data_IF_522075317201
#
_entry.id   IF_522075317201
#
_cell.length_a   1.000
_cell.length_b   1.000
_cell.length_c   1.000
_cell.angle_alpha   90.00
_cell.angle_beta   90.00
_cell.angle_gamma   90.00
#
_symmetry.space_group_name_H-M   'P 1'
#
loop_
_entity.id
_entity.type
_entity.pdbx_description
1 polymer ?
#
# COMPACT_ATOMS: atom_id res chain seq x y z
N UNK A 1 -1.36 15.62 -7.86
CA UNK A 1 -2.47 14.08 -8.74
C UNK A 1 -2.63 13.39 -6.86
N UNK A 2 -3.27 12.77 -6.98
CA UNK A 2 -3.11 12.14 -5.80
C UNK A 2 -2.93 10.59 -6.51
N UNK A 3 -1.68 10.16 -5.88
CA UNK A 3 -1.48 8.41 -5.96
C UNK A 3 -2.58 7.56 -6.16
N UNK A 4 -2.72 6.51 -6.70
CA UNK A 4 -3.76 5.36 -6.21
C UNK A 4 -2.61 4.03 -6.23
N UNK A 5 -2.86 3.18 -5.50
CA UNK A 5 -2.04 2.05 -5.20
C UNK A 5 -3.29 0.84 -4.99
N UNK A 6 -3.34 0.16 -5.84
CA UNK A 6 -4.13 -1.33 -5.41
C UNK A 6 -3.70 -2.17 -4.79
N UNK A 7 -4.02 -2.72 -3.90
CA UNK A 7 -3.51 -3.99 -2.70
C UNK A 7 -3.70 -5.44 -2.77
N UNK A 8 -3.20 -6.47 -2.55
CA UNK A 8 -3.62 -7.67 -2.73
C UNK A 8 -3.80 -8.32 -4.61
N UNK A 9 -2.61 -7.72 -5.15
CA UNK A 9 -2.52 -8.48 -6.50
C UNK A 9 -1.95 -10.30 -5.87
N UNK A 10 -2.66 -10.71 -6.72
CA UNK A 10 -2.72 -12.05 -6.60
C UNK A 10 -2.24 -13.26 -8.40
N UNK A 11 -2.98 -12.09 -9.16
CA UNK A 11 -2.46 -12.30 -11.25
C UNK A 11 -2.40 -11.09 -11.56
N UNK A 12 -1.99 -11.62 -13.03
CA UNK A 12 -1.80 -10.55 -14.02
C UNK A 12 -2.95 -10.22 -14.89
N UNK A 13 -4.15 -10.90 -14.63
CA UNK A 13 -5.32 -9.86 -14.96
C UNK A 13 -5.62 -8.69 -14.45
N UNK A 14 -5.64 -9.16 -12.71
CA UNK A 14 -6.01 -8.02 -12.02
C UNK A 14 -4.99 -6.90 -12.17
N UNK A 15 -4.06 -7.18 -12.70
CA UNK A 15 -2.62 -6.39 -12.49
C UNK A 15 -2.44 -5.61 -13.22
N UNK A 16 -2.59 -6.02 -14.93
CA UNK A 16 -2.67 -5.16 -16.08
C UNK A 16 -4.58 -4.57 -15.69
N UNK A 17 -5.60 -4.85 -15.49
CA UNK A 17 -6.90 -3.90 -14.82
C UNK A 17 -6.66 -2.87 -13.90
N UNK A 18 -6.02 -3.03 -13.28
CA UNK A 18 -5.70 -1.81 -12.52
C UNK A 18 -4.78 -0.84 -13.03
N UNK A 19 -3.95 -1.20 -13.87
CA UNK A 19 -3.18 -0.30 -14.56
C UNK A 19 -3.64 0.67 -15.81
N UNK A 20 -4.01 -0.49 -16.31
CA UNK A 20 -5.26 0.43 -17.52
C UNK A 20 -6.34 1.50 -16.99
N UNK A 21 -6.33 1.29 -16.17
CA UNK A 21 -7.32 2.27 -14.81
C UNK A 21 -6.42 3.50 -14.72
N UNK A 22 -5.93 3.50 -14.40
CA UNK A 22 -4.48 4.50 -13.82
C UNK A 22 -4.34 4.17 -12.49
N UNK A 23 -4.30 2.95 -12.14
CA UNK A 23 -3.27 3.02 -10.77
C UNK A 23 -1.84 3.34 -11.00
N UNK A 24 -1.15 4.08 -9.75
CA UNK A 24 0.24 4.40 -10.04
C UNK A 24 1.19 2.86 -9.40
N UNK A 25 0.78 2.16 -8.10
CA UNK A 25 1.19 1.59 -7.79
C UNK A 25 0.33 -0.06 -7.25
N UNK A 26 1.16 -0.82 -7.37
CA UNK A 26 0.40 -2.38 -6.80
C UNK A 26 1.31 -2.75 -5.67
N UNK A 27 0.08 -3.40 -4.55
CA UNK A 27 0.70 -4.33 -3.60
C UNK A 27 0.87 -5.59 -3.94
N UNK A 28 1.71 -5.92 -3.40
CA UNK A 28 1.74 -7.93 -3.15
C UNK A 28 2.08 -8.05 -1.69
N UNK A 29 1.20 -9.20 -0.99
CA UNK A 29 1.39 -9.61 -0.33
C UNK A 29 2.08 -10.53 0.31
N UNK A 30 2.81 -10.81 1.02
CA UNK A 30 3.87 -11.79 1.61
C UNK A 30 3.65 -12.20 3.22
N UNK A 31 2.62 -12.10 3.38
CA UNK A 31 1.91 -12.78 4.40
C UNK A 31 1.17 -13.83 5.09
N UNK A 32 2.01 -15.30 5.11
CA UNK A 32 1.34 -16.16 4.82
C UNK A 32 -0.41 -16.23 5.96
N UNK A 33 -0.63 -15.62 6.55
CA UNK A 33 -1.85 -15.87 7.39
C UNK A 33 -3.10 -14.93 6.01
N UNK A 34 -2.47 -13.81 5.00
CA UNK A 34 -3.19 -13.09 4.57
C UNK A 34 -4.25 -14.19 3.64
N UNK A 35 -5.37 -13.78 3.07
CA UNK A 35 -5.92 -14.66 1.82
C UNK A 35 -5.91 -14.18 0.40
N UNK A 36 -4.80 -12.82 0.84
CA UNK A 36 -4.18 -12.67 -0.64
C UNK A 36 -2.32 -12.77 -0.35
N UNK A 37 -2.09 -13.34 0.38
CA UNK A 37 -1.20 -13.97 -0.20
C UNK A 37 -0.59 -14.61 -1.25
N UNK A 38 0.70 -14.02 -1.79
CA UNK A 38 1.41 -14.45 -3.43
C UNK A 38 2.52 -15.07 -3.22
N UNK A 39 2.88 -15.94 -3.46
CA UNK A 39 4.39 -16.87 -3.79
C UNK A 39 5.24 -16.19 -3.87
N UNK A 40 6.41 -15.99 -4.18
CA UNK A 40 7.94 -15.25 -4.76
C UNK A 40 7.73 -15.39 -6.28
N UNK A 41 7.26 -16.80 -6.75
CA UNK A 41 7.34 -17.08 -8.02
C UNK A 41 6.59 -16.39 -8.91
N UNK A 42 5.67 -16.24 -8.14
CA UNK A 42 4.06 -15.80 -8.61
C UNK A 42 4.05 -14.27 -9.01
N UNK A 43 4.76 -13.80 -7.83
CA UNK A 43 4.93 -12.38 -7.83
C UNK A 43 6.15 -11.72 -8.49
N UNK A 44 7.19 -12.72 -9.27
CA UNK A 44 7.89 -12.81 -10.46
C UNK A 44 7.09 -12.68 -11.39
N UNK A 45 6.72 -13.37 -11.43
CA UNK A 45 5.82 -13.82 -12.81
C UNK A 45 5.24 -12.61 -13.27
N UNK A 46 4.51 -12.22 -12.15
CA UNK A 46 3.71 -10.75 -12.77
C UNK A 46 4.40 -9.57 -12.38
N UNK A 47 5.29 -9.06 -11.42
CA UNK A 47 6.20 -8.36 -11.32
C UNK A 47 6.90 -7.91 -13.36
N UNK A 48 7.73 -8.95 -13.58
CA UNK A 48 8.58 -8.91 -14.81
C UNK A 48 7.83 -8.84 -15.95
N UNK A 49 6.09 -8.71 -16.00
CA UNK A 49 5.48 -8.36 -17.18
C UNK A 49 4.43 -7.22 -17.03
N UNK A 50 5.31 -6.47 -15.94
CA UNK A 50 4.22 -4.84 -15.63
C UNK A 50 5.35 -3.67 -16.33
N UNK A 51 4.43 -2.56 -16.88
CA UNK A 51 5.25 -1.80 -17.18
C UNK A 51 6.58 -0.87 -16.52
N UNK A 52 7.43 -0.35 -17.12
CA UNK A 52 8.12 0.12 -16.23
C UNK A 52 8.16 1.55 -15.36
N UNK A 53 7.10 2.04 -15.57
CA UNK A 53 6.67 3.07 -14.37
C UNK A 53 5.48 2.89 -13.54
N UNK A 54 5.27 1.61 -13.72
CA UNK A 54 4.44 0.83 -12.11
C UNK A 54 5.14 0.60 -10.55
N UNK A 55 4.71 1.07 -9.75
CA UNK A 55 5.64 0.93 -8.41
C UNK A 55 4.81 -0.21 -8.23
N UNK A 56 5.98 -1.38 -7.88
CA UNK A 56 6.07 -2.62 -7.05
C UNK A 56 6.13 -2.85 -5.54
N UNK A 57 5.34 -2.58 -4.83
CA UNK A 57 5.03 -2.92 -3.17
C UNK A 57 4.98 -3.98 -2.85
N UNK A 58 6.29 -4.09 -2.08
CA UNK A 58 5.95 -5.54 -1.15
C UNK A 58 5.28 -5.09 -0.31
N UNK A 59 4.23 -6.09 0.68
CA UNK A 59 3.98 -6.46 1.58
C UNK A 59 4.20 -6.89 2.99
N UNK A 60 4.97 -7.04 3.79
CA UNK A 60 5.06 -7.74 4.76
C UNK A 60 5.10 -7.27 5.90
N UNK A 61 4.76 -8.48 7.20
CA UNK A 61 4.06 -8.09 8.31
C UNK A 61 5.29 -9.36 9.39
N UNK A 62 6.17 -8.70 10.10
CA UNK A 62 7.41 -9.52 11.07
C UNK A 62 7.67 -9.90 10.50
N UNK A 63 8.56 -10.00 9.18
CA UNK A 63 9.25 -11.16 7.61
C UNK A 63 10.17 -11.35 8.78
N UNK A 64 11.11 -12.14 8.61
CA UNK A 64 12.93 -12.37 8.56
C UNK A 64 13.51 -10.98 7.55
N UNK A 65 14.53 -10.53 8.06
CA UNK A 65 15.19 -9.01 7.48
C UNK A 65 15.74 -9.53 6.19
N UNK A 66 16.22 -10.87 6.09
CA UNK A 66 17.11 -11.64 5.00
C UNK A 66 16.21 -12.11 4.14
N UNK A 67 14.92 -13.03 4.90
CA UNK A 67 14.31 -13.67 3.95
C UNK A 67 13.36 -12.21 2.99
N UNK A 68 12.98 -10.89 3.71
CA UNK A 68 12.78 -10.01 3.11
C UNK A 68 13.39 -9.64 1.95
N UNK A 69 14.68 -9.30 2.26
CA UNK A 69 15.83 -8.60 0.82
C UNK A 69 15.92 -9.92 -0.02
N UNK A 70 15.42 -11.20 0.32
CA UNK A 70 15.75 -12.50 -0.81
C UNK A 70 14.72 -11.96 -1.81
N UNK A 71 13.32 -11.77 -0.95
CA UNK A 71 11.99 -11.55 -1.78
C UNK A 71 12.29 -10.54 -2.86
N UNK A 72 12.17 -9.84 -2.18
CA UNK A 72 12.61 -7.62 -2.64
C UNK A 72 13.40 -8.44 -4.03
N UNK A 73 14.71 -8.84 -3.84
CA UNK A 73 14.88 -8.36 -4.95
C UNK A 73 14.14 -10.17 -6.02
N UNK A 74 14.05 -10.78 -5.80
CA UNK A 74 13.73 -12.18 -6.78
C UNK A 74 12.75 -11.43 -7.22
N UNK A 75 11.53 -11.26 -6.78
CA UNK A 75 10.35 -10.51 -7.29
C UNK A 75 10.59 -9.55 -8.07
N UNK A 76 11.33 -8.53 -7.88
CA UNK A 76 11.82 -7.29 -8.30
C UNK A 76 10.74 -6.18 -8.43
N UNK A 77 10.59 -6.15 -6.50
CA UNK A 77 9.96 -5.13 -6.25
C UNK A 77 10.67 -3.83 -5.86
N UNK A 78 10.11 -2.69 -6.10
CA UNK A 78 10.52 -0.87 -5.65
C UNK A 78 10.83 -0.70 -4.56
N UNK A 79 9.42 -1.27 -3.48
CA UNK A 79 9.28 -0.37 -2.10
C UNK A 79 8.85 -1.68 -1.03
N UNK A 80 9.10 -1.41 0.12
CA UNK A 80 8.68 -1.90 0.90
C UNK A 80 7.75 -1.54 2.11
N UNK A 81 6.47 -2.35 1.98
CA UNK A 81 5.66 -1.86 3.13
C UNK A 81 5.75 -2.70 4.26
N UNK A 82 6.07 -1.90 5.61
CA UNK A 82 6.11 -2.76 6.40
C UNK A 82 4.56 -2.83 7.49
N UNK A 83 3.48 -4.01 7.47
CA UNK A 83 2.71 -3.84 8.45
C UNK A 83 2.44 -4.48 9.80
N UNK A 84 3.35 -4.75 10.02
CA UNK A 84 3.65 -5.39 11.32
C UNK A 84 3.90 -4.56 12.40
N UNK A 85 4.66 -5.29 13.50
CA UNK A 85 5.00 -4.38 14.81
C UNK A 85 6.53 -4.55 14.72
N UNK A 86 7.10 -4.06 13.78
CA UNK A 86 8.77 -3.80 13.19
C UNK A 86 9.17 -2.59 14.15
N UNK A 87 10.11 -3.01 14.83
CA UNK A 87 10.66 -2.20 16.12
C UNK A 87 11.71 -1.27 14.71
N UNK A 88 12.01 0.07 15.20
CA UNK A 88 13.14 1.09 14.46
C UNK A 88 14.07 0.45 14.14
N UNK A 89 14.66 -0.52 14.98
CA UNK A 89 16.18 -1.21 14.39
C UNK A 89 16.00 -2.54 13.47
N UNK A 90 15.23 -2.80 13.14
CA UNK A 90 14.82 -3.56 11.75
C UNK A 90 14.69 -2.41 10.68
N UNK A 91 14.12 -1.40 11.09
CA UNK A 91 13.99 -0.58 9.80
C UNK A 91 15.93 -0.34 9.07
N UNK A 92 16.36 0.40 10.49
CA UNK A 92 17.80 0.15 10.16
C UNK A 92 18.71 -0.97 9.47
N UNK A 93 18.42 -1.94 9.66
CA UNK A 93 18.92 -2.99 9.34
C UNK A 93 18.63 -3.55 7.95
N UNK A 94 16.91 -3.32 7.93
CA UNK A 94 16.52 -3.54 6.06
C UNK A 94 17.32 -2.62 5.35
N UNK A 95 17.26 -1.03 5.69
CA UNK A 95 18.31 -0.23 4.59
C UNK A 95 19.71 -0.38 4.54
N UNK A 96 20.52 -1.18 5.24
CA UNK A 96 21.64 -1.48 5.52
C UNK A 96 21.30 -2.53 4.21
N UNK A 97 20.70 -3.94 4.28
CA UNK A 97 20.83 -4.80 3.40
C UNK A 97 19.61 -4.67 1.95
N UNK A 98 18.99 -3.82 2.15
CA UNK A 98 18.58 -3.19 0.92
C UNK A 98 18.85 -1.72 0.18
N UNK A 99 20.04 -0.91 0.20
CA UNK A 99 20.50 0.57 -0.06
C UNK A 99 19.56 0.82 -0.79
N UNK A 100 18.79 2.46 -0.78
CA UNK A 100 18.37 2.92 -1.59
C UNK A 100 16.85 2.71 -1.51
N UNK A 101 16.22 1.53 -1.01
CA UNK A 101 14.81 1.34 -0.61
C UNK A 101 14.17 2.12 -0.46
N UNK A 102 13.24 2.11 -0.57
CA UNK A 102 12.24 3.29 -0.14
C UNK A 102 10.75 2.21 0.51
N UNK A 103 10.59 3.00 2.24
CA UNK A 103 10.20 2.05 3.18
C UNK A 103 8.84 2.89 3.66
N UNK A 104 7.23 2.44 3.44
CA UNK A 104 6.59 2.94 4.11
C UNK A 104 5.79 2.06 5.14
N UNK A 105 5.69 2.81 6.43
CA UNK A 105 5.44 1.92 7.38
C UNK A 105 3.85 2.18 7.90
N UNK A 106 3.41 1.34 8.41
CA UNK A 106 1.82 1.13 9.13
C UNK A 106 2.18 2.01 10.21
N UNK A 107 1.80 2.89 10.52
CA UNK A 107 1.86 3.34 12.13
C UNK A 107 -0.26 3.54 12.47
N UNK A 108 -0.10 3.37 13.77
CA UNK A 108 -1.51 3.22 14.80
C UNK A 108 -1.95 4.41 15.30
N UNK A 109 -1.24 5.61 15.83
CA UNK A 109 -0.87 6.62 16.51
C UNK A 109 0.08 7.43 16.68
N UNK A 110 0.16 8.90 17.02
CA UNK A 110 1.37 9.95 16.83
C UNK A 110 2.78 9.65 17.09
N UNK A 111 2.40 8.41 18.36
CA UNK A 111 3.91 8.31 19.01
C UNK A 111 4.37 7.16 18.17
N UNK A 112 3.85 6.56 17.78
CA UNK A 112 4.67 5.09 16.05
C UNK A 112 5.11 6.24 15.29
N UNK A 113 4.21 7.31 15.13
CA UNK A 113 4.75 8.39 13.38
C UNK A 113 6.11 8.74 13.89
N UNK A 114 6.22 9.58 15.05
CA UNK A 114 7.15 10.79 15.67
C UNK A 114 8.94 9.32 15.86
N UNK A 115 8.66 8.38 16.28
CA UNK A 115 9.46 7.30 16.48
C UNK A 115 10.21 7.16 14.89
N UNK A 116 9.22 6.85 13.90
CA UNK A 116 9.71 6.15 12.38
C UNK A 116 9.88 7.01 11.44
N UNK A 117 9.00 8.39 11.94
CA UNK A 117 9.90 9.57 10.97
C UNK A 117 10.94 9.67 10.66
N UNK A 118 12.15 9.72 11.23
CA UNK A 118 13.43 9.59 10.93
C UNK A 118 14.07 8.68 9.97
N UNK A 119 13.26 7.51 10.05
CA UNK A 119 13.98 6.30 9.23
C UNK A 119 13.22 5.54 8.41
N UNK A 120 12.02 6.38 8.03
CA UNK A 120 11.44 5.71 6.88
C UNK A 120 10.78 6.88 5.71
N UNK A 121 10.36 6.14 5.06
CA UNK A 121 9.93 7.28 3.73
C UNK A 121 8.55 8.25 3.41
N UNK A 122 8.06 6.96 3.68
CA UNK A 122 6.35 7.39 3.77
C UNK A 122 5.56 6.38 5.18
N UNK A 123 4.63 7.30 5.69
CA UNK A 123 3.66 6.14 6.51
C UNK A 123 2.18 5.87 5.87
N UNK A 124 1.60 4.75 6.16
CA UNK A 124 0.02 4.16 5.78
C UNK A 124 -0.29 4.12 6.91
N UNK A 125 -1.73 4.55 6.75
CA UNK A 125 -2.89 4.83 8.12
C UNK A 125 -3.65 3.73 7.82
N UNK A 126 -4.06 2.55 8.04
CA UNK A 126 -5.18 1.79 7.63
C UNK A 126 -6.38 1.38 8.97
N UNK A 127 -7.04 0.49 8.84
CA UNK A 127 -8.05 0.22 9.92
C UNK A 127 -7.68 -1.34 10.20
N UNK A 128 -6.86 -1.70 10.16
CA UNK A 128 -6.24 -3.44 10.41
C UNK A 128 -6.33 -4.13 9.06
N UNK A 129 -5.28 -4.12 8.16
CA UNK A 129 -5.25 -5.45 7.48
C UNK A 129 -6.13 -6.37 6.71
N UNK A 130 -7.36 -5.21 5.74
CA UNK A 130 -7.67 -5.79 4.85
C UNK A 130 -9.68 -6.68 5.07
N UNK A 131 -9.72 -6.10 6.53
CA UNK A 131 -10.53 -5.99 7.57
C UNK A 131 -12.22 -5.54 6.73
N UNK A 132 -11.72 -4.27 5.92
CA UNK A 132 -13.12 -3.29 4.81
C UNK A 132 -13.32 -2.20 6.13
N UNK A 133 -13.00 -2.23 7.08
CA UNK A 133 -13.59 -1.25 8.36
C UNK A 133 -12.69 0.15 7.87
N UNK A 134 -13.48 0.79 7.55
CA UNK A 134 -13.04 2.48 7.55
C UNK A 134 -11.84 2.80 8.73
N UNK A 135 -10.96 3.41 8.11
CA UNK A 135 -9.74 3.65 9.31
C UNK A 135 -10.04 5.03 10.04
N UNK A 136 -9.43 5.37 10.78
CA UNK A 136 -9.75 7.13 11.13
C UNK A 136 -9.27 7.67 11.02
N UNK A 137 -10.41 8.51 10.12
CA UNK A 137 -9.36 9.76 9.37
C UNK A 137 -9.54 11.01 10.04
N UNK A 138 -9.99 11.13 11.36
CA UNK A 138 -8.87 12.21 12.17
C UNK A 138 -8.13 12.32 12.46
N UNK A 139 -7.36 11.03 13.44
CA UNK A 139 -6.16 10.96 13.17
C UNK A 139 -5.08 10.93 12.31
N UNK A 140 -5.58 10.12 10.91
CA UNK A 140 -4.85 10.45 9.55
C UNK A 140 -4.46 11.85 9.36
N UNK A 141 -5.74 12.83 9.35
CA UNK A 141 -5.67 14.43 9.33
C UNK A 141 -4.77 14.63 10.20
N UNK A 142 -4.86 14.22 11.48
CA UNK A 142 -3.97 15.48 12.18
C UNK A 142 -2.51 14.45 12.22
N UNK A 143 -2.09 13.43 11.60
CA UNK A 143 -0.87 12.87 11.42
C UNK A 143 -0.02 13.73 10.35
N UNK A 144 -1.27 13.85 9.23
CA UNK A 144 -0.80 14.70 8.27
C UNK A 144 -0.15 16.10 8.16
N UNK A 145 -1.50 16.84 8.98
CA UNK A 145 -0.83 18.11 9.24
C UNK A 145 0.69 18.11 10.26
N UNK A 146 0.94 17.23 10.86
CA UNK A 146 1.84 17.33 11.97
C UNK A 146 3.09 16.75 11.51
N UNK A 147 3.27 15.57 10.48
CA UNK A 147 4.84 15.17 10.02
C UNK A 147 4.40 15.55 8.32
N UNK A 148 5.69 16.03 7.94
CA UNK A 148 5.97 16.14 6.58
C UNK A 148 5.87 14.70 5.99
N UNK A 149 6.14 13.53 6.51
CA UNK A 149 6.32 12.49 5.17
C UNK A 149 4.55 12.38 4.40
N UNK A 150 5.14 11.89 3.38
CA UNK A 150 4.17 11.60 2.76
C UNK A 150 3.41 10.59 3.14
N UNK A 151 1.79 10.82 3.28
CA UNK A 151 0.53 9.90 4.13
C UNK A 151 -0.09 9.15 2.80
N UNK A 152 0.00 8.06 3.18
CA UNK A 152 -1.02 6.85 2.45
C UNK A 152 -2.28 6.46 3.27
N UNK A 153 -3.80 6.70 2.34
CA UNK A 153 -4.27 6.62 3.54
C UNK A 153 -5.33 5.38 2.89
N UNK A 154 -5.71 4.16 3.66
CA UNK A 154 -6.04 3.03 3.52
C UNK A 154 -7.07 2.39 4.64
N UNK A 155 -7.61 1.91 4.24
CA UNK A 155 -8.75 1.19 5.18
C UNK A 155 -10.20 1.50 4.95
N UNK A 156 -10.44 0.66 4.28
CA UNK A 156 -12.24 0.42 4.05
C UNK A 156 -12.91 1.38 2.97
N UNK A 157 -11.75 1.36 1.94
CA UNK A 157 -11.54 2.71 1.04
C UNK A 157 -12.33 1.70 0.01
N UNK A 158 -13.18 2.39 -0.83
CA UNK A 158 -14.38 1.97 -2.31
C UNK A 158 -14.84 3.47 -2.64
N UNK A 159 -15.43 3.39 -4.26
CA UNK A 159 -15.52 4.70 -4.78
C UNK A 159 -16.74 5.65 -4.30
N UNK A 160 -17.55 4.83 -2.79
CA UNK A 160 -18.60 5.89 -2.32
C UNK A 160 -17.90 6.71 -1.14
N UNK A 161 -16.42 6.30 -0.69
CA UNK A 161 -16.19 7.18 0.23
C UNK A 161 -15.12 7.47 0.09
N UNK A 162 -14.49 7.10 -1.08
CA UNK A 162 -12.77 8.10 -1.38
C UNK A 162 -12.41 9.53 -1.26
N UNK A 163 -13.85 10.28 -2.05
CA UNK A 163 -13.47 11.23 -2.29
C UNK A 163 -14.13 11.91 -1.05
N UNK A 164 -14.34 11.78 -0.12
CA UNK A 164 -14.69 12.16 0.95
C UNK A 164 -13.55 12.49 2.43
N UNK A 165 -13.22 11.09 1.90
CA UNK A 165 -11.65 10.61 2.69
C UNK A 165 -10.05 11.65 2.19
N UNK A 166 -10.08 11.86 0.43
CA UNK A 166 -9.54 12.55 0.24
C UNK A 166 -9.60 14.21 0.57
N UNK A 167 -10.79 14.54 0.50
CA UNK A 167 -11.58 15.78 1.10
C UNK A 167 -11.16 16.02 2.50
N UNK A 168 -11.12 15.32 3.33
CA UNK A 168 -10.75 15.28 5.36
C UNK A 168 -9.20 15.26 5.40
N UNK A 169 -8.39 14.62 4.78
CA UNK A 169 -7.43 14.15 5.28
C UNK A 169 -6.47 14.47 4.23
N UNK A 170 -6.50 14.80 2.62
CA UNK A 170 -5.57 15.57 2.17
C UNK A 170 -4.03 15.02 1.56
N UNK A 171 -4.64 13.14 1.53
CA UNK A 171 -3.22 12.69 1.71
C UNK A 171 -2.72 12.41 0.38
N UNK A 172 -1.45 12.11 0.60
CA UNK A 172 -0.53 12.04 -0.72
C UNK A 172 -0.95 10.95 -2.05
N UNK A 173 -1.67 9.91 -1.18
CA UNK A 173 -2.19 8.18 -2.01
C UNK A 173 -3.39 8.16 -1.35
N UNK A 174 -4.02 7.17 -2.18
CA UNK A 174 -4.82 6.61 -0.99
C UNK A 174 -4.62 4.78 -1.81
N UNK A 175 -4.96 4.05 -0.90
CA UNK A 175 -4.95 2.35 -0.94
C UNK A 175 -5.81 1.95 -0.51
N UNK A 176 -6.07 0.93 -1.81
CA UNK A 176 -7.63 0.03 -1.71
C UNK A 176 -7.42 -1.33 -1.69
N UNK A 177 -7.94 -2.03 -1.11
CA UNK A 177 -7.59 -3.71 -1.24
C UNK A 177 -8.83 -4.01 -1.04
N UNK A 178 -9.79 -5.01 -0.21
CA UNK A 178 -10.74 -5.73 0.13
C UNK A 178 -12.02 -5.47 -0.49
N UNK A 179 -12.39 -4.24 -0.27
CA UNK A 179 -13.60 -3.17 -0.84
C UNK A 179 -13.63 -3.29 -2.35
N UNK A 180 -12.80 -3.15 -3.31
CA UNK A 180 -12.82 -3.46 -4.77
C UNK A 180 -12.32 -5.07 -4.99
N UNK A 181 -12.83 -6.26 -4.43
CA UNK A 181 -12.99 -7.18 -4.62
C UNK A 181 -14.12 -8.06 -4.99
N UNK A 182 -14.44 -8.62 -5.83
CA UNK A 182 -15.41 -9.93 -6.14
C UNK A 182 -15.39 -11.02 -5.50
N UNK A 183 -14.35 -11.56 -5.46
CA UNK A 183 -13.52 -12.45 -4.06
C UNK A 183 -12.29 -12.29 -3.39
N UNK A 184 -12.14 -12.67 -2.34
CA UNK A 184 -10.71 -12.81 -1.64
C UNK A 184 -9.78 -12.73 -3.12
N UNK A 185 -9.00 -12.08 -3.08
CA UNK A 185 -7.68 -11.86 -4.49
C UNK A 185 -8.02 -11.67 -5.84
N UNK A 186 -9.08 -11.68 -5.61
CA UNK A 186 -9.15 -11.57 -7.34
C UNK A 186 -10.41 -9.86 -6.99
N UNK A 187 -9.88 -8.67 -8.24
CA UNK A 187 -10.12 -7.90 -8.13
C UNK A 187 -11.51 -7.60 -8.90
N UNK A 188 -12.41 -6.55 -8.55
CA UNK A 188 -13.38 -6.60 -9.28
C UNK A 188 -13.63 -4.85 -10.53
N UNK A 189 -13.86 -5.34 -11.54
CA UNK A 189 -13.95 -4.57 -12.24
C UNK A 189 -14.69 -3.25 -12.51
N UNK A 190 -15.48 -3.11 -12.14
CA UNK A 190 -17.04 -2.27 -11.73
C UNK A 190 -15.92 -1.46 -10.74
N UNK A 191 -16.06 -1.92 -9.98
CA UNK A 191 -15.78 -1.64 -8.49
C UNK A 191 -14.60 -0.60 -8.24
N UNK A 192 -13.23 -1.46 -9.34
CA UNK A 192 -12.17 -0.81 -9.62
C UNK A 192 -12.13 0.70 -10.34
N UNK A 193 -12.86 0.81 -11.58
CA UNK A 193 -13.39 1.75 -12.36
C UNK A 193 -14.09 2.80 -11.65
N UNK A 194 -15.18 2.78 -10.97
CA UNK A 194 -15.77 3.95 -9.75
C UNK A 194 -14.65 4.46 -8.76
N UNK A 195 -13.85 3.83 -8.32
CA UNK A 195 -12.50 3.66 -7.53
C UNK A 195 -11.80 5.01 -7.75
N UNK A 196 -11.14 4.33 -8.86
CA UNK A 196 -10.68 5.29 -9.49
C UNK A 196 -11.03 6.69 -10.19
N UNK A 197 -12.09 6.32 -11.01
CA UNK A 197 -12.68 7.63 -11.29
C UNK A 197 -13.52 8.55 -10.26
N UNK A 198 -13.58 8.45 -9.17
CA UNK A 198 -13.72 9.39 -7.81
C UNK A 198 -12.71 9.68 -7.03
N UNK A 199 -11.40 9.09 -6.99
CA UNK A 199 -9.90 9.90 -7.04
C UNK A 199 -9.60 10.81 -7.80
N UNK A 200 -10.19 10.94 -9.41
CA UNK A 200 -9.65 11.34 -10.60
C UNK A 200 -10.61 12.57 -10.13
N UNK A 201 -11.86 12.47 -9.63
CA UNK A 201 -12.73 13.52 -9.76
C UNK A 201 -12.81 14.56 -8.73
N UNK A 202 -12.20 13.69 -7.87
CA UNK A 202 -11.83 14.97 -6.31
C UNK A 202 -10.52 16.00 -6.97
N UNK A 203 -9.78 15.54 -7.67
CA UNK A 203 -8.41 16.67 -8.12
C UNK A 203 -9.59 17.67 -8.94
N UNK A 204 -10.44 18.28 -9.25
CA UNK A 204 -10.96 18.50 -10.15
C UNK A 204 -12.33 19.94 -9.31
N UNK A 205 -12.30 19.43 -8.04
CA UNK A 205 -13.71 19.77 -7.31
C UNK A 205 -12.75 21.02 -5.95
#
# INVERSE_FOLDING_TARGET
MIKVKVCGITNIEDAMLCISLGADALGFVFYEKSPRCVDIYRAKEICSRLPPFIIKVGVFVNEDEKRLRDIFYFSGLNVVQLHGGEFVNYVYNLKALLPGVHIIKFVRNMNEAEIFAPVVDSFIVDSGGGTGKVCDWEFAKNLRETISLPLILAGGLDGRNVREAIKTVHPYAVDACSKLEKEKGKKDNGKLEEFIKEVRNSETA
#
